data_IF_897770849417
#
_entry.id   IF_897770849417
#
_cell.length_a   1.000
_cell.length_b   1.000
_cell.length_c   1.000
_cell.angle_alpha   90.00
_cell.angle_beta   90.00
_cell.angle_gamma   90.00
#
_symmetry.space_group_name_H-M   'P 1'
#
loop_
_entity.id
_entity.type
_entity.pdbx_description
1 polymer ?
2 water ?
#
# COMPACT_ATOMS: atom_id res chain seq x y z
N UNK A 1 23.25 -19.01 8.20
CA UNK A 1 22.14 -18.08 8.34
C UNK A 1 22.46 -16.70 7.74
N UNK A 2 21.42 -15.94 7.41
CA UNK A 2 21.55 -14.60 6.87
C UNK A 2 20.74 -13.66 7.73
N UNK A 3 21.21 -12.42 7.88
CA UNK A 3 20.38 -11.40 8.51
C UNK A 3 19.24 -11.03 7.55
N UNK A 4 18.06 -10.79 8.11
CA UNK A 4 16.91 -10.47 7.28
C UNK A 4 17.08 -9.07 6.70
N UNK A 5 17.02 -8.97 5.36
CA UNK A 5 17.27 -7.68 4.70
C UNK A 5 16.24 -6.63 5.10
N UNK A 6 15.01 -7.06 5.38
CA UNK A 6 13.98 -6.09 5.70
C UNK A 6 14.21 -5.38 7.04
N UNK A 7 15.01 -5.96 7.93
CA UNK A 7 15.25 -5.35 9.23
C UNK A 7 16.45 -4.42 9.26
N UNK A 8 17.03 -4.21 8.08
CA UNK A 8 18.11 -3.26 7.91
C UNK A 8 17.49 -1.89 7.64
N UNK A 9 16.19 -1.90 7.40
CA UNK A 9 15.45 -0.67 7.19
C UNK A 9 14.28 -0.67 8.18
N UNK A 10 13.52 0.41 8.18
CA UNK A 10 12.44 0.55 9.15
C UNK A 10 11.12 -0.04 8.74
N UNK A 11 10.14 0.06 9.64
CA UNK A 11 8.81 -0.37 9.28
C UNK A 11 7.81 0.55 9.96
N UNK A 12 6.58 0.50 9.47
CA UNK A 12 5.45 1.13 10.14
C UNK A 12 4.61 -0.02 10.69
N UNK A 13 4.00 0.22 11.84
CA UNK A 13 3.19 -0.80 12.46
C UNK A 13 1.86 -0.21 12.86
N UNK A 14 0.78 -0.84 12.44
CA UNK A 14 -0.56 -0.41 12.80
C UNK A 14 -1.18 -1.47 13.69
N UNK A 15 -1.32 -1.16 14.97
CA UNK A 15 -1.83 -2.17 15.90
C UNK A 15 -3.36 -2.13 15.93
N UNK A 16 -3.96 -3.27 16.26
CA UNK A 16 -5.41 -3.36 16.31
C UNK A 16 -5.81 -4.40 17.35
N UNK A 17 -7.10 -4.49 17.62
CA UNK A 17 -7.56 -5.40 18.66
C UNK A 17 -8.44 -6.50 18.08
N UNK A 18 -9.29 -6.13 17.14
CA UNK A 18 -10.23 -7.11 16.61
C UNK A 18 -10.27 -7.01 15.10
N UNK A 19 -10.80 -8.06 14.49
CA UNK A 19 -10.91 -8.13 13.04
C UNK A 19 -12.38 -8.23 12.74
N UNK A 20 -12.84 -7.47 11.76
CA UNK A 20 -14.20 -7.64 11.33
C UNK A 20 -14.33 -7.63 9.82
N UNK A 21 -15.36 -8.34 9.37
CA UNK A 21 -15.62 -8.57 7.97
C UNK A 21 -16.82 -7.75 7.58
N UNK A 22 -16.66 -6.89 6.58
CA UNK A 22 -17.76 -6.03 6.14
C UNK A 22 -17.62 -5.70 4.66
N UNK A 23 -18.67 -6.00 3.90
CA UNK A 23 -18.72 -5.74 2.46
C UNK A 23 -17.46 -6.22 1.74
N UNK A 24 -17.08 -7.48 2.02
CA UNK A 24 -15.94 -8.19 1.41
C UNK A 24 -14.58 -7.67 1.79
N UNK A 25 -14.54 -6.72 2.72
CA UNK A 25 -13.30 -6.17 3.22
C UNK A 25 -12.96 -6.68 4.62
N UNK A 26 -11.71 -7.06 4.83
CA UNK A 26 -11.24 -7.33 6.19
C UNK A 26 -10.77 -6.04 6.87
N UNK A 27 -11.50 -5.62 7.89
CA UNK A 27 -11.13 -4.44 8.66
C UNK A 27 -10.47 -4.84 9.98
N UNK A 28 -9.45 -4.07 10.36
CA UNK A 28 -8.69 -4.33 11.58
C UNK A 28 -8.97 -3.13 12.49
N UNK A 29 -9.72 -3.38 13.56
CA UNK A 29 -10.28 -2.32 14.38
C UNK A 29 -9.48 -2.11 15.68
N UNK A 30 -9.13 -0.86 15.99
CA UNK A 30 -8.30 -0.56 17.16
C UNK A 30 -9.02 -0.86 18.46
N UNK A 31 -8.24 -0.95 19.53
CA UNK A 31 -8.76 -1.28 20.84
C UNK A 31 -9.93 -0.40 21.29
N UNK A 32 -9.82 0.91 21.08
CA UNK A 32 -10.91 1.77 21.54
C UNK A 32 -11.90 2.05 20.42
N UNK A 33 -11.69 1.38 19.28
CA UNK A 33 -12.63 1.41 18.16
C UNK A 33 -12.81 2.79 17.50
N UNK A 34 -11.76 3.59 17.57
CA UNK A 34 -11.71 4.88 16.88
C UNK A 34 -11.34 4.73 15.40
N UNK A 35 -10.57 3.69 15.08
CA UNK A 35 -10.11 3.47 13.72
C UNK A 35 -10.37 2.05 13.28
N UNK A 36 -10.62 1.92 11.98
CA UNK A 36 -10.64 0.63 11.32
C UNK A 36 -9.64 0.70 10.17
N UNK A 37 -8.64 -0.18 10.17
CA UNK A 37 -7.70 -0.23 9.07
C UNK A 37 -8.17 -1.27 8.06
N UNK A 38 -7.86 -1.06 6.79
CA UNK A 38 -8.01 -2.15 5.82
C UNK A 38 -6.90 -2.11 4.77
N UNK A 39 -6.62 -3.26 4.19
CA UNK A 39 -5.55 -3.37 3.20
C UNK A 39 -6.10 -3.14 1.79
N UNK A 40 -5.40 -2.35 1.00
CA UNK A 40 -5.79 -2.11 -0.38
C UNK A 40 -4.53 -1.81 -1.21
N UNK A 41 -4.27 -2.65 -2.22
CA UNK A 41 -3.16 -2.43 -3.15
C UNK A 41 -1.80 -2.24 -2.49
N UNK A 42 -1.49 -3.08 -1.52
CA UNK A 42 -0.17 -3.07 -0.91
C UNK A 42 0.00 -1.97 0.13
N UNK A 43 -1.04 -1.18 0.36
CA UNK A 43 -0.97 -0.16 1.40
C UNK A 43 -2.17 -0.25 2.34
N UNK A 44 -2.14 0.51 3.43
CA UNK A 44 -3.21 0.44 4.42
C UNK A 44 -4.01 1.72 4.51
N UNK A 45 -5.34 1.62 4.37
CA UNK A 45 -6.22 2.76 4.62
C UNK A 45 -6.75 2.73 6.05
N UNK A 46 -6.97 3.92 6.60
CA UNK A 46 -7.52 4.06 7.94
C UNK A 46 -8.79 4.90 7.91
N UNK A 47 -9.86 4.39 8.52
CA UNK A 47 -11.12 5.10 8.57
C UNK A 47 -11.50 5.30 10.02
N UNK A 48 -11.71 6.55 10.39
CA UNK A 48 -12.08 6.89 11.75
C UNK A 48 -13.57 6.87 11.92
N UNK A 49 -14.03 6.69 13.16
CA UNK A 49 -15.45 6.73 13.44
C UNK A 49 -16.00 8.12 13.15
N UNK A 50 -17.12 8.17 12.45
CA UNK A 50 -17.76 9.46 12.17
C UNK A 50 -18.24 10.07 13.46
N UNK A 51 -18.10 11.38 13.61
CA UNK A 51 -18.56 12.05 14.82
C UNK A 51 -19.68 13.02 14.47
N UNK A 55 -17.96 13.33 8.77
CA UNK A 55 -17.25 12.11 8.38
C UNK A 55 -16.00 11.90 9.21
N UNK A 56 -15.64 10.64 9.42
CA UNK A 56 -14.45 10.31 10.18
C UNK A 56 -13.17 10.66 9.44
N UNK A 57 -12.08 10.70 10.18
CA UNK A 57 -10.76 10.95 9.62
C UNK A 57 -10.35 9.83 8.68
N UNK A 58 -9.73 10.19 7.58
CA UNK A 58 -9.26 9.20 6.62
C UNK A 58 -7.77 9.39 6.46
N UNK A 59 -7.01 8.29 6.47
CA UNK A 59 -5.59 8.39 6.22
C UNK A 59 -5.16 7.13 5.51
N UNK A 60 -3.96 7.16 4.96
CA UNK A 60 -3.39 5.97 4.35
C UNK A 60 -1.92 5.85 4.71
N UNK A 61 -1.45 4.62 4.79
CA UNK A 61 -0.09 4.34 5.27
C UNK A 61 0.51 3.36 4.27
N UNK A 62 1.81 3.49 4.03
CA UNK A 62 2.49 2.51 3.19
C UNK A 62 3.71 3.04 2.47
N UNK A 63 4.16 2.30 1.47
CA UNK A 63 5.30 2.73 0.68
C UNK A 63 4.88 3.74 -0.37
N UNK A 64 5.67 4.77 -0.53
CA UNK A 64 5.51 5.65 -1.67
C UNK A 64 6.74 5.52 -2.56
N UNK A 65 6.61 5.91 -3.82
CA UNK A 65 7.78 6.00 -4.69
C UNK A 65 8.09 7.47 -4.88
N UNK A 66 9.38 7.81 -4.93
CA UNK A 66 9.76 9.21 -5.05
C UNK A 66 10.74 9.47 -6.20
N UNK A 67 12.02 9.56 -5.88
CA UNK A 67 13.02 9.83 -6.90
C UNK A 67 14.13 8.80 -6.93
N UNK A 68 15.03 8.92 -7.91
CA UNK A 68 16.21 8.09 -7.95
C UNK A 68 17.32 8.67 -7.05
N UNK A 69 17.09 9.87 -6.54
CA UNK A 69 18.01 10.53 -5.61
C UNK A 69 17.15 11.15 -4.53
N UNK A 70 17.78 11.73 -3.48
CA UNK A 70 17.04 12.31 -2.35
C UNK A 70 16.11 13.43 -2.78
N UNK A 71 16.57 14.26 -3.70
CA UNK A 71 15.91 15.53 -3.98
C UNK A 71 15.07 15.57 -5.25
N UNK A 72 14.83 14.43 -5.86
CA UNK A 72 14.01 14.44 -7.07
C UNK A 72 12.77 13.57 -6.92
N UNK A 73 11.89 13.62 -7.92
CA UNK A 73 10.67 12.84 -7.86
C UNK A 73 10.35 12.16 -9.20
N UNK A 74 11.39 11.74 -9.93
CA UNK A 74 11.20 11.21 -11.28
C UNK A 74 10.33 9.94 -11.28
N UNK A 75 10.38 9.15 -10.23
CA UNK A 75 9.62 7.91 -10.25
C UNK A 75 8.14 8.24 -10.00
N UNK A 76 7.88 8.99 -8.94
CA UNK A 76 6.53 9.48 -8.64
C UNK A 76 5.91 10.17 -9.86
N UNK A 77 6.70 11.04 -10.49
CA UNK A 77 6.22 11.79 -11.64
C UNK A 77 5.88 10.88 -12.81
N UNK A 78 6.68 9.83 -12.99
CA UNK A 78 6.44 8.87 -14.05
C UNK A 78 5.08 8.20 -13.84
N UNK A 79 4.86 7.69 -12.63
CA UNK A 79 3.60 7.04 -12.29
C UNK A 79 2.42 7.99 -12.51
N UNK A 80 2.59 9.25 -12.08
CA UNK A 80 1.53 10.25 -12.25
C UNK A 80 1.16 10.47 -13.71
N UNK A 81 2.15 10.68 -14.56
CA UNK A 81 1.89 10.93 -15.98
C UNK A 81 1.34 9.67 -16.62
N UNK A 82 1.80 8.51 -16.18
CA UNK A 82 1.23 7.25 -16.66
C UNK A 82 -0.25 7.12 -16.26
N UNK A 83 -0.58 7.56 -15.05
CA UNK A 83 -1.97 7.50 -14.58
C UNK A 83 -2.88 8.46 -15.35
N UNK A 84 -2.34 9.62 -15.72
CA UNK A 84 -3.08 10.60 -16.53
C UNK A 84 -3.48 10.02 -17.87
N UNK A 85 -2.55 9.30 -18.50
CA UNK A 85 -2.77 8.74 -19.81
C UNK A 85 -3.79 7.60 -19.82
N UNK A 86 -3.94 6.92 -18.67
CA UNK A 86 -4.97 5.89 -18.54
C UNK A 86 -6.33 6.56 -18.27
N UNK A 87 -6.30 7.82 -17.85
CA UNK A 87 -7.51 8.55 -17.55
C UNK A 87 -7.86 8.57 -16.07
N UNK A 88 -6.88 8.26 -15.22
CA UNK A 88 -7.11 8.18 -13.79
C UNK A 88 -6.40 9.31 -13.05
N UNK A 97 -1.07 13.80 -3.08
CA UNK A 97 0.00 14.11 -4.04
C UNK A 97 1.09 13.05 -4.06
N UNK A 98 1.37 12.45 -2.90
CA UNK A 98 2.35 11.36 -2.85
C UNK A 98 1.81 10.11 -3.55
N UNK A 99 2.71 9.37 -4.18
CA UNK A 99 2.34 8.19 -4.97
C UNK A 99 2.55 6.91 -4.15
N UNK A 100 1.47 6.37 -3.56
CA UNK A 100 1.57 5.13 -2.79
C UNK A 100 1.49 3.92 -3.71
N UNK A 101 1.77 2.74 -3.18
CA UNK A 101 1.74 1.53 -3.99
C UNK A 101 0.38 1.19 -4.57
N UNK A 102 -0.70 1.58 -3.90
CA UNK A 102 -2.02 1.29 -4.47
C UNK A 102 -2.27 2.09 -5.77
N UNK A 103 -1.71 3.28 -5.87
CA UNK A 103 -1.74 4.02 -7.13
C UNK A 103 -0.91 3.30 -8.17
N UNK A 104 0.18 2.67 -7.74
CA UNK A 104 0.99 1.90 -8.69
C UNK A 104 0.20 0.72 -9.25
N UNK A 105 -0.64 0.11 -8.41
CA UNK A 105 -1.50 -1.01 -8.87
C UNK A 105 -2.35 -0.65 -10.06
N UNK A 106 -2.84 0.59 -10.06
CA UNK A 106 -3.71 1.08 -11.12
C UNK A 106 -3.07 1.08 -12.50
N UNK A 107 -1.75 0.93 -12.55
CA UNK A 107 -1.06 0.89 -13.85
C UNK A 107 -1.22 -0.47 -14.52
N UNK A 108 -1.60 -1.46 -13.73
CA UNK A 108 -1.71 -2.83 -14.19
C UNK A 108 -2.97 -3.00 -15.02
N UNK A 109 -2.85 -3.63 -16.20
CA UNK A 109 -4.04 -3.73 -17.05
C UNK A 109 -5.17 -4.57 -16.43
N UNK A 110 -4.85 -5.39 -15.43
CA UNK A 110 -5.87 -6.21 -14.77
C UNK A 110 -6.59 -5.48 -13.65
N UNK A 111 -6.20 -4.22 -13.41
CA UNK A 111 -6.78 -3.41 -12.33
C UNK A 111 -7.46 -2.16 -12.88
N UNK A 112 -8.77 -2.03 -12.65
CA UNK A 112 -9.52 -0.87 -13.13
C UNK A 112 -9.81 0.17 -12.04
N UNK A 113 -9.68 -0.22 -10.77
CA UNK A 113 -9.81 0.75 -9.68
C UNK A 113 -9.26 0.17 -8.40
N UNK A 114 -9.26 0.97 -7.33
CA UNK A 114 -8.79 0.51 -6.05
C UNK A 114 -9.62 -0.68 -5.54
N UNK A 115 -10.89 -0.71 -5.93
CA UNK A 115 -11.81 -1.77 -5.49
C UNK A 115 -11.24 -3.15 -5.84
N UNK A 116 -10.62 -3.26 -7.01
CA UNK A 116 -10.07 -4.52 -7.50
C UNK A 116 -8.93 -5.09 -6.65
N UNK A 117 -8.28 -4.25 -5.87
CA UNK A 117 -7.16 -4.71 -5.05
C UNK A 117 -7.38 -4.59 -3.54
N UNK A 118 -8.65 -4.61 -3.12
CA UNK A 118 -8.92 -4.66 -1.68
C UNK A 118 -8.34 -5.95 -1.11
N UNK A 119 -7.86 -5.90 0.14
CA UNK A 119 -7.27 -7.07 0.80
C UNK A 119 -6.02 -7.64 0.09
N UNK A 120 -5.52 -6.94 -0.92
CA UNK A 120 -4.35 -7.41 -1.65
C UNK A 120 -3.04 -6.85 -1.08
N UNK A 121 -2.16 -7.73 -0.60
CA UNK A 121 -0.93 -7.29 0.11
C UNK A 121 0.21 -6.93 -0.85
N UNK A 122 0.17 -7.51 -2.05
CA UNK A 122 1.29 -7.44 -3.01
C UNK A 122 0.92 -6.57 -4.20
N UNK A 123 1.92 -5.96 -4.81
CA UNK A 123 1.70 -5.09 -5.97
C UNK A 123 2.48 -5.62 -7.17
N UNK A 124 1.76 -6.02 -8.20
CA UNK A 124 2.38 -6.45 -9.46
C UNK A 124 2.62 -5.27 -10.40
N UNK A 125 3.88 -5.11 -10.81
CA UNK A 125 4.24 -4.07 -11.77
C UNK A 125 4.67 -4.70 -13.08
N UNK A 126 3.87 -4.54 -14.13
CA UNK A 126 4.20 -5.06 -15.46
C UNK A 126 4.81 -4.00 -16.38
N UNK A 127 4.86 -2.76 -15.89
CA UNK A 127 5.48 -1.65 -16.61
C UNK A 127 7.00 -1.76 -16.43
N UNK A 128 7.71 -2.12 -17.50
CA UNK A 128 9.15 -2.40 -17.37
C UNK A 128 9.99 -1.15 -17.05
N UNK A 129 9.52 0.01 -17.49
CA UNK A 129 10.16 1.27 -17.12
C UNK A 129 10.07 1.51 -15.62
N UNK A 130 8.89 1.32 -15.05
CA UNK A 130 8.73 1.51 -13.61
C UNK A 130 9.49 0.44 -12.82
N UNK A 131 9.49 -0.78 -13.35
CA UNK A 131 10.25 -1.88 -12.74
C UNK A 131 11.72 -1.51 -12.70
N UNK A 132 12.20 -0.94 -13.80
CA UNK A 132 13.58 -0.49 -13.89
C UNK A 132 13.90 0.57 -12.84
N UNK A 133 13.00 1.53 -12.66
CA UNK A 133 13.13 2.54 -11.61
C UNK A 133 13.26 1.89 -10.24
N UNK A 134 12.50 0.81 -10.02
CA UNK A 134 12.47 0.18 -8.71
C UNK A 134 13.70 -0.66 -8.42
N UNK A 135 14.36 -1.15 -9.47
CA UNK A 135 15.41 -2.14 -9.30
C UNK A 135 16.78 -1.66 -9.79
N UNK A 136 16.79 -0.57 -10.56
CA UNK A 136 18.00 -0.05 -11.21
C UNK A 136 18.62 -1.01 -12.22
N UNK A 137 17.85 -2.00 -12.67
CA UNK A 137 18.29 -2.93 -13.70
C UNK A 137 17.20 -3.10 -14.75
N UNK A 138 17.58 -3.50 -15.96
CA UNK A 138 16.59 -3.91 -16.95
C UNK A 138 15.80 -5.07 -16.38
N UNK A 139 14.49 -4.92 -16.36
CA UNK A 139 13.61 -5.89 -15.71
C UNK A 139 12.42 -6.23 -16.59
N UNK A 140 12.34 -7.50 -16.99
CA UNK A 140 11.18 -7.98 -17.73
C UNK A 140 10.82 -9.38 -17.24
N UNK A 141 9.53 -9.74 -17.28
CA UNK A 141 8.40 -8.95 -17.77
C UNK A 141 7.80 -8.03 -16.71
N UNK A 142 8.33 -8.07 -15.51
CA UNK A 142 7.81 -7.25 -14.43
C UNK A 142 8.17 -7.83 -13.08
N UNK A 143 7.73 -7.17 -12.01
CA UNK A 143 8.06 -7.61 -10.66
C UNK A 143 6.86 -7.63 -9.74
N UNK A 144 6.93 -8.46 -8.70
CA UNK A 144 5.97 -8.39 -7.62
C UNK A 144 6.61 -7.66 -6.46
N UNK A 145 5.94 -6.63 -5.96
CA UNK A 145 6.46 -5.85 -4.84
C UNK A 145 5.65 -6.18 -3.60
N UNK A 146 6.33 -6.67 -2.56
CA UNK A 146 5.66 -7.07 -1.33
C UNK A 146 6.25 -6.29 -0.16
N UNK A 147 5.48 -5.37 0.37
CA UNK A 147 5.95 -4.58 1.50
C UNK A 147 5.01 -4.55 2.69
N UNK A 148 4.10 -5.53 2.75
CA UNK A 148 3.04 -5.52 3.78
C UNK A 148 2.78 -6.92 4.33
N UNK A 149 2.75 -7.05 5.65
CA UNK A 149 2.36 -8.31 6.27
C UNK A 149 1.36 -8.06 7.40
N UNK A 150 0.33 -8.91 7.48
CA UNK A 150 -0.56 -8.90 8.63
C UNK A 150 -0.07 -9.93 9.64
N UNK A 151 0.33 -9.46 10.81
CA UNK A 151 0.79 -10.32 11.90
C UNK A 151 -0.38 -10.65 12.82
N UNK A 152 -1.17 -11.65 12.41
CA UNK A 152 -2.45 -11.95 13.03
C UNK A 152 -2.32 -12.24 14.52
N UNK A 153 -1.28 -12.96 14.91
CA UNK A 153 -1.13 -13.34 16.30
C UNK A 153 -0.75 -12.14 17.17
N UNK A 154 0.07 -11.24 16.63
CA UNK A 154 0.47 -10.04 17.35
C UNK A 154 -0.53 -8.91 17.18
N UNK A 155 -1.48 -9.11 16.26
CA UNK A 155 -2.48 -8.09 15.92
C UNK A 155 -1.80 -6.77 15.53
N UNK A 156 -0.89 -6.88 14.56
CA UNK A 156 -0.22 -5.72 14.02
C UNK A 156 -0.18 -5.86 12.50
N UNK A 157 -0.48 -4.77 11.78
CA UNK A 157 -0.18 -4.73 10.35
C UNK A 157 1.16 -4.04 10.20
N UNK A 158 2.07 -4.69 9.50
CA UNK A 158 3.44 -4.19 9.36
C UNK A 158 3.71 -3.79 7.92
N UNK A 159 4.30 -2.61 7.74
CA UNK A 159 4.65 -2.10 6.41
C UNK A 159 6.15 -1.88 6.39
N UNK A 160 6.85 -2.49 5.45
CA UNK A 160 8.32 -2.42 5.44
C UNK A 160 8.88 -1.35 4.52
N UNK A 161 9.91 -0.66 4.98
CA UNK A 161 10.62 0.32 4.16
C UNK A 161 11.37 -0.37 3.03
N UNK A 162 11.87 -1.57 3.29
CA UNK A 162 12.57 -2.38 2.31
C UNK A 162 11.59 -3.41 1.73
N UNK A 163 11.03 -3.15 0.54
CA UNK A 163 10.06 -4.14 0.05
C UNK A 163 10.76 -5.35 -0.57
N UNK A 164 10.13 -6.51 -0.53
CA UNK A 164 10.63 -7.63 -1.31
C UNK A 164 10.20 -7.43 -2.75
N UNK A 165 11.17 -7.49 -3.67
CA UNK A 165 10.89 -7.29 -5.08
C UNK A 165 11.34 -8.50 -5.87
N UNK A 166 10.38 -9.17 -6.50
CA UNK A 166 10.66 -10.45 -7.15
C UNK A 166 10.19 -10.44 -8.59
N UNK A 167 11.04 -10.88 -9.51
CA UNK A 167 10.68 -10.96 -10.92
C UNK A 167 9.55 -11.98 -11.07
N UNK A 168 8.48 -11.59 -11.75
CA UNK A 168 7.29 -12.43 -11.83
C UNK A 168 7.54 -13.74 -12.59
N UNK A 169 8.59 -13.78 -13.39
CA UNK A 169 8.86 -14.94 -14.23
C UNK A 169 10.13 -15.71 -13.84
N UNK A 170 11.22 -14.99 -13.58
CA UNK A 170 12.48 -15.65 -13.23
C UNK A 170 12.63 -15.86 -11.72
N UNK A 171 11.84 -15.13 -10.95
CA UNK A 171 11.83 -15.21 -9.48
C UNK A 171 13.09 -14.67 -8.82
N UNK A 172 13.97 -14.03 -9.58
CA UNK A 172 15.07 -13.31 -8.96
C UNK A 172 14.57 -12.21 -8.02
N UNK A 173 15.30 -12.04 -6.92
CA UNK A 173 14.99 -11.03 -5.93
C UNK A 173 15.87 -9.81 -6.19
N UNK A 174 15.26 -8.62 -6.24
CA UNK A 174 16.03 -7.42 -6.54
C UNK A 174 16.22 -6.53 -5.29
N UNK A 175 17.40 -5.95 -5.16
CA UNK A 175 17.59 -4.94 -4.12
C UNK A 175 16.87 -3.68 -4.57
N UNK A 176 16.00 -3.14 -3.70
CA UNK A 176 15.30 -1.90 -4.04
C UNK A 176 16.32 -0.82 -4.36
N UNK A 177 16.05 -0.02 -5.39
CA UNK A 177 16.92 1.10 -5.70
C UNK A 177 16.92 2.07 -4.52
N UNK A 178 18.11 2.53 -4.09
CA UNK A 178 18.15 3.51 -3.01
C UNK A 178 17.33 4.74 -3.37
N UNK A 179 16.73 5.36 -2.36
CA UNK A 179 15.97 6.61 -2.46
C UNK A 179 14.58 6.48 -3.08
N UNK A 180 14.32 5.41 -3.81
CA UNK A 180 13.05 5.32 -4.54
C UNK A 180 11.87 5.14 -3.60
N UNK A 181 12.04 4.28 -2.60
CA UNK A 181 10.96 3.96 -1.68
C UNK A 181 11.14 4.66 -0.33
N UNK A 182 10.03 5.08 0.27
CA UNK A 182 10.04 5.63 1.61
C UNK A 182 8.73 5.25 2.28
N UNK A 183 8.72 5.16 3.60
CA UNK A 183 7.46 4.97 4.30
C UNK A 183 6.78 6.32 4.38
N UNK A 184 5.45 6.31 4.30
CA UNK A 184 4.71 7.58 4.39
C UNK A 184 3.34 7.39 4.99
N UNK A 185 2.77 8.49 5.47
CA UNK A 185 1.40 8.57 5.93
C UNK A 185 0.82 9.80 5.27
N UNK A 186 -0.38 9.68 4.74
CA UNK A 186 -1.07 10.84 4.19
C UNK A 186 -2.44 10.95 4.83
N UNK A 187 -2.83 12.15 5.23
CA UNK A 187 -4.21 12.42 5.60
C UNK A 187 -4.97 12.72 4.31
N UNK A 188 -6.19 12.21 4.20
CA UNK A 188 -6.99 12.40 2.99
C UNK A 188 -8.32 13.04 3.34
N UNK A 189 -8.85 13.89 2.45
CA UNK A 189 -10.16 14.50 2.67
C UNK A 189 -11.29 13.52 2.36
N UNK A 190 -10.97 12.42 1.69
CA UNK A 190 -11.96 11.39 1.35
C UNK A 190 -11.25 10.16 0.82
N UNK A 191 -11.90 9.01 0.93
CA UNK A 191 -11.38 7.80 0.30
C UNK A 191 -11.50 7.93 -1.20
N UNK A 192 -10.69 7.16 -1.95
CA UNK A 192 -10.93 7.05 -3.40
C UNK A 192 -12.39 6.69 -3.65
N UNK A 193 -12.98 7.24 -4.70
CA UNK A 193 -14.42 7.10 -4.92
C UNK A 193 -14.89 5.64 -5.00
N UNK A 194 -14.05 4.75 -5.53
CA UNK A 194 -14.46 3.35 -5.68
C UNK A 194 -14.47 2.60 -4.34
N UNK A 195 -13.83 3.17 -3.32
CA UNK A 195 -13.81 2.54 -2.01
C UNK A 195 -14.85 3.08 -1.03
N UNK A 196 -15.46 4.23 -1.34
CA UNK A 196 -16.34 4.87 -0.35
C UNK A 196 -17.48 3.98 0.11
N UNK A 197 -18.19 3.37 -0.83
CA UNK A 197 -19.31 2.49 -0.50
C UNK A 197 -18.92 1.35 0.47
N UNK A 198 -17.65 0.97 0.48
CA UNK A 198 -17.20 -0.16 1.30
C UNK A 198 -17.29 0.16 2.78
N UNK A 199 -17.17 1.44 3.14
CA UNK A 199 -17.16 1.82 4.55
C UNK A 199 -18.46 2.43 5.02
N UNK A 200 -19.43 2.59 4.13
CA UNK A 200 -20.74 3.05 4.56
C UNK A 200 -21.37 2.08 5.56
N UNK A 201 -21.76 2.59 6.72
CA UNK A 201 -22.46 1.79 7.71
C UNK A 201 -21.51 0.92 8.52
N UNK A 202 -20.22 0.99 8.22
CA UNK A 202 -19.22 0.16 8.90
C UNK A 202 -19.31 0.26 10.43
N UNK A 203 -19.31 1.48 10.96
CA UNK A 203 -19.28 1.68 12.40
C UNK A 203 -20.61 1.41 13.12
N UNK A 204 -21.67 1.19 12.35
CA UNK A 204 -22.96 0.83 12.95
C UNK A 204 -22.89 -0.51 13.67
N UNK A 205 -22.02 -1.41 13.22
CA UNK A 205 -21.81 -2.69 13.87
C UNK A 205 -20.59 -2.73 14.79
N UNK A 206 -20.05 -1.56 15.11
CA UNK A 206 -18.90 -1.45 16.00
C UNK A 206 -19.24 -0.56 17.19
N UNK A 207 -19.36 -1.15 18.39
CA UNK A 207 -19.66 -0.44 19.65
C UNK A 207 -18.75 0.78 19.89
N UNK A 208 -19.32 1.84 20.44
CA UNK A 208 -18.61 3.11 20.62
C UNK A 208 -17.43 3.01 21.60
N UNK A 209 -16.47 3.96 21.50
CA UNK A 209 -15.41 4.08 22.50
C UNK A 209 -15.95 4.54 23.86
#
# INVERSE_FOLDING_TARGET
>A
MWSHPQFEKGSMELSYATTMHYRDVVFYVTTDRNRAYFVCGGCVYSVGRPCASQPGEIAKFGLVVRGTGPDDRVVANYVRSELRQRGLQDVRPIGEDEVFLDSVCLLNPNVSSELDVINTNDVEVLDECLAEYCTSLRTSPGVLISGLRVRAQDRIIELFEHPTIVNVSSHFVYTPSPYVFALAQAHLPRLPSSLEALVSGLFDGIPAP
#
